data_IF_220221609861
#
_entry.id   IF_220221609861
#
_cell.length_a   1.000
_cell.length_b   1.000
_cell.length_c   1.000
_cell.angle_alpha   90.00
_cell.angle_beta   90.00
_cell.angle_gamma   90.00
#
_symmetry.space_group_name_H-M   'P 1'
#
loop_
_entity.id
_entity.type
_entity.pdbx_description
1 polymer ?
#
# COMPACT_ATOMS: atom_id res chain seq x y z
N UNK A 1 -25.21 42.25 5.69
CA UNK A 1 -24.78 40.65 5.84
C UNK A 1 -24.18 39.41 5.38
N UNK A 2 -25.23 38.87 4.57
CA UNK A 2 -25.08 38.07 3.80
C UNK A 2 -23.48 37.49 2.90
N UNK A 3 -23.10 38.95 2.55
CA UNK A 3 -21.83 38.97 1.87
C UNK A 3 -20.60 38.86 2.49
N UNK A 4 -20.80 39.41 3.83
CA UNK A 4 -19.36 38.79 4.91
C UNK A 4 -19.44 37.18 5.58
N UNK A 5 -20.85 36.81 5.40
CA UNK A 5 -21.00 35.07 5.86
C UNK A 5 -19.96 34.53 4.90
N UNK A 6 -20.63 34.33 3.41
CA UNK A 6 -19.71 34.00 2.12
C UNK A 6 -18.63 34.19 1.79
N UNK A 7 -17.91 35.30 2.39
CA UNK A 7 -16.38 35.31 2.82
C UNK A 7 -15.90 34.57 3.60
N UNK A 8 -15.83 35.08 4.74
CA UNK A 8 -15.56 33.94 5.77
C UNK A 8 -16.10 32.51 5.43
N UNK A 9 -16.70 31.73 4.89
CA UNK A 9 -17.26 30.45 4.90
C UNK A 9 -15.69 29.94 3.70
N UNK A 10 -15.97 30.57 2.74
CA UNK A 10 -14.70 30.76 1.73
C UNK A 10 -13.44 30.62 2.09
N UNK A 11 -12.64 31.50 3.34
CA UNK A 11 -11.87 32.08 3.32
C UNK A 11 -11.40 30.49 4.50
N UNK A 12 -12.74 30.17 5.46
CA UNK A 12 -12.27 29.09 5.96
C UNK A 12 -12.20 27.43 5.44
N UNK A 13 -12.83 27.17 4.08
CA UNK A 13 -12.48 26.59 3.12
C UNK A 13 -11.15 26.02 3.05
N UNK A 14 -10.64 27.30 2.64
CA UNK A 14 -9.64 27.56 1.43
C UNK A 14 -8.41 27.05 2.42
N UNK A 15 -8.44 27.56 3.74
CA UNK A 15 -7.55 27.52 4.85
C UNK A 15 -7.42 26.02 5.72
N UNK A 16 -8.79 25.02 5.60
CA UNK A 16 -8.69 23.74 5.79
C UNK A 16 -8.06 23.06 4.46
N UNK A 17 -8.37 23.47 3.91
CA UNK A 17 -7.64 22.78 2.15
C UNK A 17 -6.14 23.24 2.30
N UNK A 18 -5.70 24.24 2.06
CA UNK A 18 -4.12 24.51 2.57
C UNK A 18 -3.81 23.31 3.91
N UNK A 19 -4.40 23.51 5.10
CA UNK A 19 -3.70 22.95 5.72
C UNK A 19 -3.72 21.17 5.51
N UNK A 20 -4.68 21.05 4.86
CA UNK A 20 -4.67 19.17 4.69
C UNK A 20 -3.52 18.94 3.33
N UNK A 21 -3.25 20.01 2.17
CA UNK A 21 -2.53 19.94 1.21
C UNK A 21 -1.46 19.86 2.06
N UNK A 22 -0.79 20.20 3.12
CA UNK A 22 0.70 20.56 3.97
C UNK A 22 0.85 19.54 4.80
N UNK A 23 -0.31 18.93 4.93
CA UNK A 23 -0.23 17.54 6.00
C UNK A 23 -0.04 16.89 5.28
N UNK A 24 -0.52 16.50 3.75
CA UNK A 24 -0.47 15.46 3.06
C UNK A 24 1.14 15.77 2.29
N UNK A 25 1.58 16.42 1.52
CA UNK A 25 2.98 16.88 1.74
C UNK A 25 4.00 16.52 2.53
N UNK A 26 3.78 16.92 3.59
CA UNK A 26 4.75 16.61 4.85
C UNK A 26 4.64 15.08 4.80
N UNK A 27 3.81 14.29 5.15
CA UNK A 27 3.55 12.82 5.09
C UNK A 27 4.23 12.31 3.73
N UNK A 28 3.72 12.66 2.76
CA UNK A 28 5.05 12.14 1.34
C UNK A 28 6.21 12.41 1.62
N UNK A 29 6.72 13.33 1.86
CA UNK A 29 8.08 13.80 1.70
C UNK A 29 8.66 12.59 3.52
N UNK A 30 7.89 12.45 4.48
CA UNK A 30 8.73 11.43 5.38
C UNK A 30 8.47 10.08 4.93
N UNK A 31 7.56 9.32 4.06
CA UNK A 31 7.07 8.48 3.48
C UNK A 31 8.73 7.94 2.33
N UNK A 32 8.75 9.30 1.95
CA UNK A 32 10.09 8.92 0.64
C UNK A 32 11.55 9.43 1.15
N UNK A 33 11.34 9.94 2.89
CA UNK A 33 12.46 9.33 3.09
C UNK A 33 12.97 7.77 3.95
N UNK A 34 11.75 7.44 4.66
CA UNK A 34 11.87 6.25 4.83
C UNK A 34 12.22 5.01 3.94
N UNK A 35 11.82 5.31 2.87
CA UNK A 35 11.71 4.38 1.68
C UNK A 35 13.47 4.51 0.81
N UNK A 36 14.28 3.09 0.48
CA UNK A 36 15.58 2.96 -0.10
C UNK A 36 15.06 3.54 -1.33
N UNK A 37 16.51 4.30 -1.46
CA UNK A 37 16.66 5.70 -2.59
C UNK A 37 16.40 4.94 -4.14
N UNK A 38 16.79 3.89 -3.87
CA UNK A 38 16.82 3.00 -5.18
C UNK A 38 15.91 1.84 -5.12
N UNK A 39 14.45 1.62 -5.60
CA UNK A 39 13.72 0.73 -5.38
C UNK A 39 13.98 0.04 -6.87
N UNK A 40 14.66 -0.78 -7.24
CA UNK A 40 14.86 -1.29 -9.17
C UNK A 40 13.66 -2.46 -8.94
N UNK A 41 12.95 -2.09 -9.68
CA UNK A 41 11.92 -2.54 -10.46
C UNK A 41 12.80 -3.67 -11.74
N UNK A 42 13.37 -4.89 -11.29
CA UNK A 42 14.18 -5.44 -12.82
C UNK A 42 13.34 -6.49 -13.25
N UNK A 43 12.94 -6.45 -14.31
CA UNK A 43 12.07 -7.74 -14.57
C UNK A 43 13.14 -8.53 -15.19
N UNK A 44 12.87 -9.81 -14.63
CA UNK A 44 14.14 -10.98 -14.60
C UNK A 44 13.60 -11.63 -16.40
N UNK A 45 12.26 -11.47 -16.85
CA UNK A 45 11.71 -12.55 -18.08
C UNK A 45 10.85 -11.11 -18.49
N UNK A 46 10.62 -11.77 -19.68
CA UNK A 46 9.33 -10.75 -20.81
C UNK A 46 7.95 -10.69 -19.81
N UNK A 47 7.69 -11.73 -19.32
CA UNK A 47 6.29 -11.76 -18.50
C UNK A 47 6.23 -10.68 -17.75
N UNK A 48 7.64 -10.47 -16.97
CA UNK A 48 7.61 -10.12 -15.66
C UNK A 48 7.33 -8.41 -16.57
N UNK A 49 7.96 -7.87 -17.20
CA UNK A 49 8.22 -7.01 -18.37
C UNK A 49 6.87 -6.71 -18.57
N UNK A 50 6.13 -7.45 -19.17
CA UNK A 50 4.62 -7.01 -19.67
C UNK A 50 3.78 -6.92 -18.13
N UNK A 51 3.95 -7.57 -17.28
CA UNK A 51 3.04 -7.51 -15.79
C UNK A 51 3.58 -5.66 -15.51
N UNK A 52 4.63 -5.18 -15.46
CA UNK A 52 5.04 -4.56 -14.92
C UNK A 52 4.77 -3.12 -15.96
N UNK A 53 4.38 -2.92 -17.57
CA UNK A 53 4.29 -2.47 -18.35
C UNK A 53 2.36 -2.33 -17.84
N UNK A 54 1.84 -3.63 -17.60
CA UNK A 54 0.04 -3.43 -17.50
C UNK A 54 -0.22 -2.51 -16.59
N UNK A 55 0.29 -2.97 -15.34
CA UNK A 55 0.55 -2.10 -13.95
C UNK A 55 0.78 -0.58 -14.13
N UNK A 56 1.85 -0.10 -15.07
CA UNK A 56 2.34 1.56 -15.11
C UNK A 56 0.95 1.98 -15.98
N UNK A 57 0.28 0.90 -16.89
CA UNK A 57 -0.31 2.04 -18.04
C UNK A 57 -2.02 1.56 -17.94
N UNK A 58 -2.65 0.84 -16.82
CA UNK A 58 -4.43 0.74 -16.69
C UNK A 58 -4.27 0.52 -14.89
N UNK A 59 -5.56 1.05 -14.65
CA UNK A 59 -5.86 1.18 -13.44
C UNK A 59 -6.49 -0.78 -12.27
N UNK A 60 -6.59 -1.17 -13.25
CA UNK A 60 -6.79 -2.67 -12.62
C UNK A 60 -6.10 -3.55 -13.91
N UNK A 61 -4.56 -4.47 -13.15
CA UNK A 61 -4.33 -5.15 -13.50
C UNK A 61 -4.81 -6.80 -12.97
N UNK A 62 -5.36 -7.90 -13.71
CA UNK A 62 -4.82 -8.69 -13.52
C UNK A 62 -4.10 -9.82 -14.39
N UNK A 63 -3.44 -10.81 -13.33
CA UNK A 63 -2.23 -11.30 -13.65
C UNK A 63 -2.45 -12.77 -13.04
N UNK A 64 -2.35 -13.82 -13.85
CA UNK A 64 -2.53 -15.31 -14.07
C UNK A 64 -1.32 -15.67 -14.41
N UNK A 65 -0.56 -17.00 -14.35
CA UNK A 65 0.30 -17.70 -13.91
C UNK A 65 1.00 -19.14 -13.13
N UNK A 66 2.26 -19.68 -13.25
CA UNK A 66 2.53 -20.54 -12.20
C UNK A 66 2.51 -19.76 -11.07
N UNK A 67 2.88 -20.86 -10.29
CA UNK A 67 3.52 -20.36 -8.92
C UNK A 67 5.06 -19.93 -8.78
N UNK A 68 5.49 -19.18 -8.12
CA UNK A 68 7.13 -19.07 -7.78
C UNK A 68 7.97 -17.71 -9.28
N UNK A 69 6.66 -17.58 -10.38
CA UNK A 69 6.97 -16.79 -11.37
C UNK A 69 7.37 -15.30 -10.82
N UNK A 70 7.30 -14.72 -9.51
CA UNK A 70 7.52 -14.04 -9.20
C UNK A 70 6.44 -12.93 -9.39
N UNK A 71 5.18 -12.77 -9.95
CA UNK A 71 3.49 -12.01 -10.04
C UNK A 71 3.47 -11.07 -8.52
N UNK A 72 3.43 -11.63 -7.56
CA UNK A 72 3.53 -10.76 -6.21
C UNK A 72 4.48 -9.82 -5.82
N UNK A 73 5.61 -10.76 -6.05
CA UNK A 73 7.30 -9.37 -5.72
C UNK A 73 7.03 -8.27 -6.74
N UNK A 74 7.03 -8.62 -8.30
CA UNK A 74 6.68 -7.43 -9.10
C UNK A 74 5.78 -6.84 -8.55
N UNK A 75 4.49 -6.98 -8.03
CA UNK A 75 2.96 -5.72 -8.06
C UNK A 75 3.59 -5.59 -6.99
N UNK A 76 4.60 -5.43 -5.78
CA UNK A 76 4.85 -5.98 -4.44
C UNK A 76 5.82 -4.20 -4.23
N UNK A 77 7.17 -4.46 -5.29
CA UNK A 77 7.78 -3.46 -6.14
C UNK A 77 7.11 -2.38 -6.58
N UNK A 78 6.25 -2.78 -7.35
CA UNK A 78 5.91 -1.45 -8.09
C UNK A 78 5.38 -0.51 -7.31
N UNK A 79 4.46 -0.95 -6.28
CA UNK A 79 3.86 -0.55 -5.50
C UNK A 79 4.71 0.59 -4.43
N UNK A 80 5.75 0.04 -4.11
CA UNK A 80 6.57 0.57 -3.42
C UNK A 80 7.23 1.94 -3.93
N UNK A 81 7.57 1.16 -5.31
CA UNK A 81 8.28 2.38 -6.10
C UNK A 81 7.24 3.37 -6.23
N UNK A 82 5.88 3.53 -6.12
CA UNK A 82 4.87 4.60 -6.69
C UNK A 82 4.88 5.08 -5.15
N UNK A 83 5.08 4.48 -4.02
CA UNK A 83 4.59 5.41 -2.35
C UNK A 83 6.28 6.47 -2.69
N UNK A 84 6.76 6.24 -3.01
CA UNK A 84 8.67 6.74 -3.57
C UNK A 84 8.16 8.22 -3.78
N UNK A 85 7.49 8.11 -4.80
CA UNK A 85 7.72 9.42 -5.93
C UNK A 85 7.01 10.16 -4.66
N UNK A 86 7.53 11.74 -4.84
CA UNK A 86 7.06 12.84 -4.16
C UNK A 86 6.11 13.39 -4.91
N UNK A 87 5.67 12.86 -6.18
CA UNK A 87 4.31 13.64 -7.17
C UNK A 87 3.43 12.94 -7.02
N UNK A 88 3.50 11.41 -6.01
CA UNK A 88 2.37 10.41 -6.66
C UNK A 88 1.32 10.99 -5.66
N UNK A 89 0.27 10.09 -6.05
CA UNK A 89 -1.34 10.66 -5.41
C UNK A 89 -1.82 9.44 -4.48
N UNK A 90 -0.66 8.26 -4.86
CA UNK A 90 -1.14 6.68 -3.59
C UNK A 90 -0.39 7.18 -2.60
N UNK A 91 -1.39 7.23 -0.90
CA UNK A 91 -0.72 7.14 -0.13
C UNK A 91 -0.77 6.12 0.75
N UNK A 92 -1.07 5.01 0.44
CA UNK A 92 -1.56 3.49 1.67
C UNK A 92 -1.18 2.21 -0.13
N UNK A 93 -0.98 1.28 0.48
CA UNK A 93 -0.78 -0.02 -0.04
C UNK A 93 -1.73 -0.86 0.86
N UNK A 94 -2.75 -1.47 -0.02
CA UNK A 94 -3.77 -2.47 0.70
C UNK A 94 -3.12 -4.00 0.23
N UNK A 95 -2.90 -4.61 1.23
CA UNK A 95 -2.67 -6.15 0.81
C UNK A 95 -3.41 -6.89 0.90
N UNK A 96 -4.70 -7.13 0.26
CA UNK A 96 -6.06 -7.88 0.18
C UNK A 96 -5.28 -9.35 -0.17
N UNK A 97 -5.86 -10.57 0.51
CA UNK A 97 -5.80 -11.58 0.34
C UNK A 97 -7.20 -12.50 0.79
N UNK A 98 -7.65 -14.00 -0.35
CA UNK A 98 -8.60 -14.23 0.39
C UNK A 98 -8.03 -14.98 1.85
N UNK A 99 -8.51 -15.37 3.20
CA UNK A 99 -8.73 -15.89 3.53
C UNK A 99 -9.26 -17.35 3.75
N UNK A 100 -8.90 -18.67 3.16
CA UNK A 100 -9.89 -19.73 2.64
C UNK A 100 -9.19 -20.74 4.19
N UNK A 101 -10.27 -20.70 5.32
CA UNK A 101 -9.89 -21.46 6.29
C UNK A 101 -9.91 -22.93 5.88
N UNK A 102 -9.38 -23.75 6.37
CA UNK A 102 -9.60 -25.31 6.52
C UNK A 102 -11.36 -25.27 7.41
N UNK A 103 -11.94 -26.56 6.14
CA UNK A 103 -13.26 -26.54 7.29
C UNK A 103 -13.17 -26.62 8.47
N UNK A 104 -13.93 -26.01 9.79
CA UNK A 104 -13.81 -26.34 10.87
C UNK A 104 -12.83 -25.59 11.64
N UNK A 105 -12.24 -24.65 10.63
CA UNK A 105 -11.32 -23.13 11.93
C UNK A 105 -11.75 -21.68 11.54
N UNK A 106 -12.92 -21.19 11.80
CA UNK A 106 -13.32 -19.76 11.94
C UNK A 106 -12.41 -18.94 12.20
N UNK A 107 -11.79 -18.15 11.74
CA UNK A 107 -10.97 -17.43 12.00
C UNK A 107 -11.28 -16.36 13.26
N UNK A 108 -12.61 -16.57 13.92
CA UNK A 108 -13.18 -15.81 14.93
C UNK A 108 -12.81 -16.86 16.20
N UNK A 109 -12.15 -18.31 16.03
CA UNK A 109 -11.58 -19.35 16.69
C UNK A 109 -10.28 -18.71 17.24
N UNK A 110 -9.73 -18.10 16.60
CA UNK A 110 -8.17 -17.71 16.54
C UNK A 110 -8.09 -16.78 18.07
N UNK A 111 -7.12 -17.36 18.69
CA UNK A 111 -6.76 -16.36 20.13
C UNK A 111 -6.37 -15.07 19.59
N UNK A 112 -6.51 -13.80 20.27
CA UNK A 112 -5.95 -12.75 19.80
C UNK A 112 -6.77 -11.65 18.94
N UNK A 113 -6.06 -10.17 19.00
CA UNK A 113 -6.93 -9.31 18.19
C UNK A 113 -7.16 -9.54 16.87
N UNK A 114 -7.85 -9.11 16.19
CA UNK A 114 -7.75 -9.71 14.78
C UNK A 114 -6.60 -9.34 14.29
N UNK A 115 -5.84 -8.11 14.37
CA UNK A 115 -4.45 -7.99 13.52
C UNK A 115 -3.57 -9.48 13.12
N UNK A 116 -3.66 -9.64 15.04
CA UNK A 116 -2.80 -11.08 15.25
C UNK A 116 -3.09 -12.03 14.59
N UNK A 117 -4.73 -12.31 14.65
CA UNK A 117 -5.22 -13.32 13.77
C UNK A 117 -4.87 -13.33 11.75
N UNK A 118 -4.91 -11.76 11.35
CA UNK A 118 -4.49 -11.95 9.82
C UNK A 118 -2.82 -12.24 9.43
N UNK A 119 -2.27 -12.01 10.57
CA UNK A 119 -1.09 -11.86 10.43
C UNK A 119 0.03 -13.36 9.48
N UNK A 120 -0.56 -14.67 10.16
CA UNK A 120 0.15 -15.44 9.54
C UNK A 120 -0.41 -15.58 7.78
N UNK A 121 -1.26 -15.29 7.65
CA UNK A 121 -1.76 -15.13 6.36
C UNK A 121 -1.10 -14.38 4.97
N UNK A 122 -0.90 -13.30 6.07
CA UNK A 122 0.12 -11.87 5.51
C UNK A 122 1.51 -12.41 4.74
N UNK A 123 1.60 -13.20 5.37
CA UNK A 123 3.36 -13.45 6.12
C UNK A 123 4.08 -13.53 4.56
N UNK A 124 3.09 -14.14 3.52
CA UNK A 124 3.89 -14.69 2.38
C UNK A 124 3.76 -13.26 1.10
N UNK A 125 2.73 -11.90 1.77
CA UNK A 125 3.58 -10.60 1.27
C UNK A 125 4.81 -9.87 2.17
N UNK A 126 4.61 -10.11 3.15
CA UNK A 126 5.86 -9.51 4.03
C UNK A 126 6.84 -10.03 3.82
N UNK A 127 7.27 -11.31 3.57
CA UNK A 127 8.54 -11.56 2.98
C UNK A 127 8.59 -11.27 1.40
N UNK A 128 8.20 -10.72 0.75
CA UNK A 128 8.34 -10.08 -0.31
C UNK A 128 8.92 -8.94 -0.34
N UNK A 129 8.30 -8.11 0.35
CA UNK A 129 8.56 -6.80 0.50
C UNK A 129 9.81 -6.79 1.85
N UNK A 130 10.17 -7.94 3.16
CA UNK A 130 11.70 -7.73 3.00
C UNK A 130 12.78 -7.73 2.43
N UNK A 131 12.36 -8.64 1.27
CA UNK A 131 13.72 -8.71 0.07
C UNK A 131 13.54 -7.60 -0.98
N UNK A 132 13.06 -6.39 -0.44
CA UNK A 132 12.99 -4.93 -1.63
C UNK A 132 13.17 -3.95 -0.02
N UNK A 133 12.71 -4.07 1.11
CA UNK A 133 13.45 -2.72 1.95
C UNK A 133 13.18 -3.80 3.50
N UNK A 134 13.99 -3.26 4.33
CA UNK A 134 14.94 -3.38 5.60
C UNK A 134 13.28 -3.55 6.32
N UNK A 135 13.54 -4.20 6.85
CA UNK A 135 12.43 -5.31 8.08
C UNK A 135 11.63 -4.44 9.21
N UNK A 136 12.81 -3.31 9.57
CA UNK A 136 12.50 -2.24 10.25
C UNK A 136 11.46 -0.88 9.86
N UNK A 137 11.67 -0.72 8.24
CA UNK A 137 10.96 0.29 7.54
C UNK A 137 9.71 -0.35 7.27
N UNK A 138 9.54 -1.92 7.19
CA UNK A 138 8.39 -2.38 6.91
C UNK A 138 7.28 -2.47 8.38
N UNK A 139 7.76 -2.21 9.52
CA UNK A 139 7.24 -2.41 10.39
C UNK A 139 6.94 -0.95 10.61
N UNK A 140 7.28 0.05 10.36
CA UNK A 140 7.13 1.62 10.52
C UNK A 140 6.14 2.05 9.67
N UNK A 141 5.74 1.33 8.24
CA UNK A 141 5.08 1.76 7.27
C UNK A 141 3.75 0.61 7.45
N UNK A 142 3.39 -0.47 8.34
CA UNK A 142 2.47 -1.28 9.10
C UNK A 142 1.71 -0.35 10.38
N UNK A 143 2.74 0.12 11.25
CA UNK A 143 2.36 0.91 12.65
C UNK A 143 1.95 2.34 11.92
N UNK A 144 2.17 2.99 10.80
CA UNK A 144 1.56 3.93 10.39
C UNK A 144 0.30 4.16 9.58
N UNK A 145 0.16 2.63 9.29
CA UNK A 145 -1.09 2.36 8.37
C UNK A 145 -0.60 2.65 6.42
N UNK A 146 0.09 2.92 6.47
CA UNK A 146 0.92 3.09 4.98
C UNK A 146 0.88 1.98 3.94
N UNK A 147 1.20 1.14 4.81
CA UNK A 147 0.59 -0.44 4.06
C UNK A 147 -0.09 -1.60 5.33
N UNK A 148 -1.11 -1.46 4.75
CA UNK A 148 -2.76 -2.06 5.64
C UNK A 148 -2.58 -3.60 5.10
N UNK A 149 -2.63 -4.71 5.75
CA UNK A 149 -3.47 -6.07 5.43
C UNK A 149 -4.37 -5.82 5.42
N UNK A 150 -5.75 -6.81 4.68
CA UNK A 150 -6.48 -6.59 4.82
C UNK A 150 -7.23 -8.09 4.26
N UNK A 151 -8.15 -9.02 5.12
CA UNK A 151 -9.08 -9.96 4.63
C UNK A 151 -9.80 -9.74 3.60
N UNK A 152 -9.83 -10.90 2.62
CA UNK A 152 -10.85 -10.07 1.55
C UNK A 152 -12.05 -11.01 2.48
N UNK A 153 -12.42 -11.70 3.43
CA UNK A 153 -13.73 -11.93 4.12
C UNK A 153 -14.28 -11.36 4.76
N UNK A 154 -13.70 -10.68 4.95
CA UNK A 154 -14.35 -8.75 6.38
C UNK A 154 -14.64 -7.84 5.94
#
# INVERSE_FOLDING_TARGET
>A
MAKNRYREQTDFEELVFNNFTNELNKFKEDISKLLPNDIKIVAKNESQKKLINSIKNNEITICTGPAGTGKTFVAIAYALSLLRKPNNFYKKIYLVKSVTTLKGEEIGFLKGDMKEKIEPFMWSFYINIEKIIPNNILKTLIENEIIRPFPLAY
#
